data_IF_357311775049
#
_entry.id   IF_357311775049
#
_cell.length_a   1.000
_cell.length_b   1.000
_cell.length_c   1.000
_cell.angle_alpha   90.00
_cell.angle_beta   90.00
_cell.angle_gamma   90.00
#
_symmetry.space_group_name_H-M   'P 1'
#
loop_
_entity.id
_entity.type
_entity.pdbx_description
1 polymer ?
#
# COMPACT_ATOMS: atom_id res chain seq x y z
N UNK A 1 21.63 -12.60 -1.73
CA UNK A 1 21.39 -12.17 0.02
C UNK A 1 20.68 -12.85 0.75
N UNK A 2 20.67 -12.64 2.14
CA UNK A 2 19.47 -13.46 3.21
C UNK A 2 18.29 -12.93 3.55
N UNK A 3 17.28 -12.92 3.74
CA UNK A 3 15.97 -12.06 3.57
C UNK A 3 15.47 -12.73 4.75
N UNK A 4 14.83 -12.21 5.91
CA UNK A 4 13.83 -12.66 6.57
C UNK A 4 12.19 -12.15 6.38
N UNK A 5 11.33 -12.83 6.52
CA UNK A 5 9.97 -12.67 6.14
C UNK A 5 9.38 -12.60 7.59
N UNK A 6 9.05 -11.58 8.35
CA UNK A 6 8.37 -11.11 9.15
C UNK A 6 6.66 -11.01 9.23
N UNK A 7 5.99 -11.79 9.95
CA UNK A 7 4.91 -12.07 9.64
C UNK A 7 4.51 -13.16 8.97
N UNK A 8 3.83 -14.23 8.64
CA UNK A 8 3.63 -15.22 7.70
C UNK A 8 2.20 -15.19 7.01
N UNK A 9 1.15 -14.23 7.46
CA UNK A 9 0.20 -14.24 7.16
C UNK A 9 0.06 -14.21 5.24
N UNK A 10 -1.36 -13.43 5.09
CA UNK A 10 -1.58 -13.55 3.35
C UNK A 10 -0.48 -12.77 2.94
N UNK A 11 -0.14 -11.35 3.26
CA UNK A 11 0.70 -10.91 2.86
C UNK A 11 2.12 -11.63 3.00
N UNK A 12 2.53 -11.47 3.94
CA UNK A 12 4.30 -12.46 4.40
C UNK A 12 4.05 -13.42 3.57
N UNK A 13 3.09 -14.48 3.06
CA UNK A 13 2.76 -15.52 2.26
C UNK A 13 3.16 -15.20 0.82
N UNK A 14 2.74 -13.85 0.03
CA UNK A 14 2.41 -13.11 -1.26
C UNK A 14 4.25 -12.68 -1.48
N UNK A 15 4.63 -12.32 -0.82
CA UNK A 15 5.89 -11.78 -0.23
C UNK A 15 7.07 -12.83 -0.35
N UNK A 16 6.73 -13.95 0.31
CA UNK A 16 7.78 -15.27 0.47
C UNK A 16 7.82 -15.89 -1.49
N UNK A 17 6.48 -15.76 -1.62
CA UNK A 17 6.61 -16.55 -2.86
C UNK A 17 7.14 -15.70 -3.85
N UNK A 18 6.66 -14.08 -4.15
CA UNK A 18 7.70 -13.56 -5.07
C UNK A 18 9.13 -13.30 -4.82
N UNK A 19 9.49 -13.67 -4.06
CA UNK A 19 11.04 -13.57 -3.41
C UNK A 19 11.81 -14.95 -3.82
N UNK A 20 10.72 -16.18 -3.69
CA UNK A 20 11.73 -17.48 -4.10
C UNK A 20 11.20 -17.49 -5.51
N UNK A 21 10.62 -16.89 -6.25
CA UNK A 21 11.16 -16.89 -8.12
C UNK A 21 12.31 -16.25 -8.24
N UNK A 22 13.30 -15.68 -6.55
CA UNK A 22 14.46 -14.74 -7.36
C UNK A 22 15.96 -15.71 -6.96
N UNK A 23 16.76 -16.19 -7.84
CA UNK A 23 17.97 -17.03 -7.15
C UNK A 23 18.97 -16.34 -6.87
N UNK A 24 19.44 -15.39 -6.44
CA UNK A 24 19.91 -14.36 -6.08
C UNK A 24 19.28 -13.40 -4.27
N UNK A 25 18.49 -14.66 -3.74
CA UNK A 25 18.29 -14.50 -2.57
C UNK A 25 18.29 -15.90 -1.34
N UNK A 26 18.17 -15.77 -0.39
CA UNK A 26 18.22 -16.88 0.61
C UNK A 26 16.93 -16.35 1.60
N UNK A 27 16.01 -17.42 1.63
CA UNK A 27 14.91 -16.99 2.63
C UNK A 27 14.80 -17.79 4.01
N UNK A 28 13.95 -16.67 4.68
CA UNK A 28 13.79 -16.71 5.85
C UNK A 28 12.56 -16.75 6.60
N UNK A 29 11.46 -17.46 7.59
CA UNK A 29 10.37 -16.89 8.03
C UNK A 29 10.70 -16.62 9.53
N UNK A 30 9.78 -15.48 10.25
CA UNK A 30 9.08 -15.50 11.58
C UNK A 30 7.72 -15.58 11.43
N UNK A 31 6.83 -15.75 12.36
CA UNK A 31 5.71 -15.82 13.17
C UNK A 31 5.23 -16.51 14.36
N UNK A 32 4.66 -16.02 15.37
CA UNK A 32 4.17 -16.42 16.27
C UNK A 32 3.21 -17.51 16.12
N UNK A 33 2.74 -17.43 15.20
CA UNK A 33 1.68 -19.01 14.92
C UNK A 33 2.56 -20.31 14.61
N UNK A 34 2.60 -21.03 14.98
CA UNK A 34 3.57 -22.11 14.27
C UNK A 34 2.93 -22.83 13.51
N UNK A 35 1.87 -22.89 13.28
CA UNK A 35 1.17 -23.34 12.07
C UNK A 35 1.10 -22.91 10.95
N UNK A 36 1.40 -21.05 10.93
CA UNK A 36 2.02 -20.91 9.78
C UNK A 36 3.29 -20.75 9.04
N UNK A 37 4.40 -21.26 10.44
CA UNK A 37 5.79 -21.55 9.93
C UNK A 37 5.82 -23.14 9.57
N UNK A 38 5.13 -23.70 9.63
CA UNK A 38 4.82 -25.17 9.06
C UNK A 38 4.56 -25.05 7.87
N UNK A 39 3.53 -23.96 7.21
CA UNK A 39 3.04 -24.20 6.20
C UNK A 39 4.22 -23.68 5.14
N UNK A 40 4.38 -22.74 5.50
CA UNK A 40 5.73 -21.85 4.68
C UNK A 40 6.74 -22.73 5.08
N UNK A 41 7.63 -23.39 5.36
CA UNK A 41 8.36 -24.41 5.30
C UNK A 41 7.66 -25.88 4.75
N UNK A 42 6.91 -26.26 4.68
CA UNK A 42 6.50 -27.21 3.69
C UNK A 42 6.27 -27.11 1.81
N UNK A 43 5.69 -25.70 2.24
CA UNK A 43 5.05 -24.67 0.74
C UNK A 43 6.75 -24.41 -0.13
N UNK A 44 7.57 -23.95 0.82
CA UNK A 44 8.64 -22.84 0.29
C UNK A 44 10.14 -23.65 0.77
N UNK A 45 10.60 -24.84 1.68
CA UNK A 45 11.26 -25.22 2.04
C UNK A 45 12.43 -24.50 2.96
N UNK A 46 11.70 -23.24 3.59
CA UNK A 46 12.37 -22.24 4.48
C UNK A 46 12.60 -22.70 5.66
N UNK A 47 13.57 -22.51 6.89
CA UNK A 47 13.81 -22.20 8.08
C UNK A 47 12.80 -21.34 8.35
N UNK A 48 12.40 -21.07 9.56
CA UNK A 48 11.26 -20.16 10.58
C UNK A 48 12.00 -20.24 11.58
N UNK A 49 12.59 -19.43 12.77
CA UNK A 49 12.81 -18.69 13.62
C UNK A 49 12.08 -17.87 14.70
N UNK A 50 12.21 -18.11 15.67
CA UNK A 50 11.35 -17.57 16.80
C UNK A 50 11.70 -16.17 16.66
N UNK A 51 12.47 -15.78 16.63
CA UNK A 51 12.80 -14.53 17.40
C UNK A 51 13.80 -13.84 15.86
N UNK A 52 13.80 -12.09 15.74
CA UNK A 52 14.93 -11.76 14.91
C UNK A 52 16.37 -11.98 15.14
N UNK A 53 16.56 -11.98 16.86
CA UNK A 53 17.55 -12.41 17.30
C UNK A 53 18.19 -14.13 17.14
N UNK A 54 17.52 -14.79 17.47
CA UNK A 54 17.59 -15.85 16.83
C UNK A 54 18.62 -16.36 15.53
N UNK A 55 17.33 -15.99 14.53
CA UNK A 55 17.51 -15.57 12.84
C UNK A 55 18.96 -14.96 12.94
N UNK A 56 19.62 -14.00 13.10
CA UNK A 56 20.68 -13.00 13.09
C UNK A 56 21.79 -13.62 13.69
N UNK A 57 21.81 -14.59 14.95
CA UNK A 57 22.87 -15.23 15.37
C UNK A 57 23.20 -16.74 14.56
N UNK A 58 21.91 -17.02 14.09
CA UNK A 58 22.18 -18.61 13.23
C UNK A 58 22.49 -18.42 11.79
N UNK A 59 21.97 -17.13 11.30
CA UNK A 59 21.96 -16.61 9.77
C UNK A 59 22.82 -15.34 9.95
N UNK A 60 23.76 -15.28 8.53
CA UNK A 60 23.65 -13.92 8.36
C UNK A 60 22.89 -13.23 7.46
N UNK A 61 21.52 -12.96 8.28
CA UNK A 61 20.66 -11.94 7.59
C UNK A 61 20.91 -10.59 7.05
N UNK A 62 20.56 -10.11 6.10
CA UNK A 62 20.79 -8.91 5.65
C UNK A 62 19.57 -7.86 5.58
N UNK A 63 19.03 -8.43 5.32
CA UNK A 63 17.30 -7.68 5.13
C UNK A 63 16.21 -7.81 5.99
N UNK A 64 14.88 -7.84 5.85
CA UNK A 64 13.71 -7.79 6.24
C UNK A 64 12.52 -7.74 6.09
N UNK A 65 11.72 -8.25 5.65
CA UNK A 65 10.30 -7.77 5.05
C UNK A 65 9.18 -7.62 5.90
N UNK A 66 8.38 -7.27 6.78
CA UNK A 66 7.92 -7.19 7.62
C UNK A 66 6.48 -6.70 7.24
N UNK A 67 5.10 -8.00 7.34
CA UNK A 67 4.06 -8.24 6.90
C UNK A 67 3.24 -8.38 8.02
N UNK A 68 3.34 -8.06 9.04
CA UNK A 68 2.68 -7.66 10.19
C UNK A 68 1.33 -7.16 10.13
N UNK A 69 0.88 -6.90 11.15
CA UNK A 69 -0.26 -5.65 11.71
C UNK A 69 0.39 -4.53 12.24
N UNK A 70 -0.07 -3.63 11.31
CA UNK A 70 0.49 -2.29 11.38
C UNK A 70 0.62 -1.89 12.54
N UNK A 71 -0.08 -2.21 13.92
CA UNK A 71 0.66 -1.21 15.16
C UNK A 71 1.69 -2.31 15.76
N UNK A 72 2.31 -2.88 15.17
CA UNK A 72 3.54 -3.94 15.50
C UNK A 72 4.72 -3.34 14.66
N UNK A 73 4.69 -2.47 13.77
CA UNK A 73 5.60 -2.01 12.55
C UNK A 73 6.80 -1.57 13.22
N UNK A 74 6.20 -0.25 14.31
CA UNK A 74 6.93 0.60 14.81
C UNK A 74 8.16 -0.33 15.82
N UNK A 75 7.68 -1.17 16.58
CA UNK A 75 8.71 -1.50 17.38
C UNK A 75 9.95 -2.84 16.58
N UNK A 76 8.81 -3.97 15.52
CA UNK A 76 9.69 -4.67 14.86
C UNK A 76 10.77 -3.84 13.90
N UNK A 77 9.95 -3.07 13.33
CA UNK A 77 11.42 -2.14 12.65
C UNK A 77 12.69 -1.65 13.13
N UNK A 78 12.21 -1.03 14.53
CA UNK A 78 13.32 -0.67 15.57
C UNK A 78 14.00 -1.73 15.66
N UNK A 79 13.76 -2.96 16.00
CA UNK A 79 14.38 -4.05 16.48
C UNK A 79 15.17 -4.79 15.55
N UNK A 80 14.83 -4.71 14.13
CA UNK A 80 15.48 -5.04 12.86
C UNK A 80 16.80 -3.85 12.51
N UNK A 81 16.64 -3.06 12.61
CA UNK A 81 17.62 -1.47 12.25
C UNK A 81 18.78 -1.90 13.45
N UNK A 82 18.22 -2.29 14.78
CA UNK A 82 18.79 -2.42 15.98
C UNK A 82 20.22 -3.70 15.60
N UNK A 83 19.83 -4.52 14.60
CA UNK A 83 20.52 -5.77 14.18
C UNK A 83 20.67 -5.46 12.91
N UNK A 84 21.36 -4.24 12.39
CA UNK A 84 21.63 -3.80 10.95
C UNK A 84 20.81 -4.44 10.17
N UNK A 85 20.19 -4.77 9.90
CA UNK A 85 19.00 -5.22 8.43
C UNK A 85 18.38 -4.03 8.39
N UNK A 86 18.55 -4.01 6.89
CA UNK A 86 17.81 -3.09 5.52
C UNK A 86 16.33 -4.06 5.91
N UNK A 87 15.60 -2.84 6.09
CA UNK A 87 13.94 -2.99 6.12
C UNK A 87 12.70 -2.84 5.14
N UNK A 88 11.99 -3.71 4.77
CA UNK A 88 10.52 -3.35 4.22
C UNK A 88 9.99 -3.24 5.12
N UNK A 89 8.66 -2.75 4.99
CA UNK A 89 7.68 -2.57 5.77
C UNK A 89 6.52 -2.42 4.93
N UNK A 90 5.15 -2.99 5.10
CA UNK A 90 3.84 -2.97 4.60
C UNK A 90 3.50 -1.49 4.51
N UNK A 91 2.22 -1.27 4.16
CA UNK A 91 1.95 -0.01 4.39
C UNK A 91 1.78 0.05 6.28
N UNK A 92 1.90 1.61 6.66
CA UNK A 92 1.29 1.88 7.76
C UNK A 92 0.38 2.50 7.90
N UNK A 93 -0.33 2.48 8.76
CA UNK A 93 -1.79 3.35 9.27
C UNK A 93 -1.56 4.15 10.33
N UNK A 94 -0.61 4.21 11.29
CA UNK A 94 -0.29 5.53 12.12
C UNK A 94 1.44 5.41 12.31
N UNK A 95 1.52 6.57 12.53
CA UNK A 95 3.13 7.30 12.47
C UNK A 95 3.79 6.88 13.69
N UNK A 96 3.72 5.76 14.75
CA UNK A 96 3.99 5.42 15.48
C UNK A 96 5.64 4.78 15.57
N UNK A 97 6.72 5.53 15.83
CA UNK A 97 8.09 5.36 15.71
C UNK A 97 8.74 5.55 14.61
N UNK A 98 7.95 6.93 13.66
CA UNK A 98 8.75 7.21 12.17
C UNK A 98 9.82 7.58 12.57
N UNK A 99 9.85 9.17 13.33
CA UNK A 99 10.76 9.95 13.63
C UNK A 99 11.83 9.04 14.20
N UNK A 100 12.02 8.26 15.04
CA UNK A 100 13.03 7.55 15.99
C UNK A 100 13.54 6.00 14.53
N UNK A 101 12.29 6.04 14.12
CA UNK A 101 13.32 4.75 13.06
C UNK A 101 13.95 5.55 12.07
N UNK A 102 13.60 6.22 11.12
CA UNK A 102 13.90 7.03 10.02
C UNK A 102 15.44 7.48 10.72
N UNK A 103 15.73 8.05 11.99
CA UNK A 103 16.70 8.63 12.65
C UNK A 103 17.64 7.34 12.69
N UNK A 104 17.37 6.27 12.92
CA UNK A 104 18.06 5.16 13.28
C UNK A 104 18.53 4.42 12.01
N UNK A 105 17.92 4.50 10.89
CA UNK A 105 17.72 3.69 9.56
C UNK A 105 19.28 5.13 8.94
N UNK A 106 18.79 6.00 9.16
CA UNK A 106 19.98 7.18 8.76
C UNK A 106 20.94 6.81 9.04
N UNK A 107 21.05 6.69 10.95
CA UNK A 107 22.20 7.12 11.40
C UNK A 107 23.30 5.64 10.89
N UNK A 108 22.34 3.82 10.57
CA UNK A 108 23.25 2.68 10.42
C UNK A 108 23.57 3.05 8.99
N UNK A 109 23.42 3.47 8.18
CA UNK A 109 22.83 3.85 6.55
C UNK A 109 22.49 2.70 6.09
N UNK A 110 21.15 2.44 6.66
CA UNK A 110 20.10 1.36 6.58
C UNK A 110 19.09 1.60 5.15
N UNK A 111 18.58 1.09 4.83
CA UNK A 111 17.51 0.71 3.50
C UNK A 111 15.89 0.86 4.78
N UNK A 112 15.23 1.89 4.76
CA UNK A 112 13.50 1.86 5.56
C UNK A 112 12.99 1.95 4.59
N UNK A 113 12.53 1.19 3.78
CA UNK A 113 11.58 1.32 2.59
C UNK A 113 10.06 0.46 3.09
N UNK A 114 9.37 1.96 2.76
CA UNK A 114 8.08 1.74 3.04
C UNK A 114 6.72 1.33 1.15
N UNK A 115 6.18 -0.12 1.82
CA UNK A 115 5.34 -0.22 0.69
C UNK A 115 3.97 0.73 0.16
N UNK A 116 4.24 1.21 -1.02
CA UNK A 116 2.86 1.62 -2.15
C UNK A 116 2.91 1.27 -2.96
N UNK A 117 1.89 0.00 -2.86
CA UNK A 117 1.79 -0.89 -4.36
C UNK A 117 1.01 -0.06 -5.12
N UNK A 118 -0.31 0.82 -5.27
CA UNK A 118 -0.28 1.53 -6.33
C UNK A 118 0.48 2.53 -7.14
N UNK A 119 1.50 2.78 -6.59
CA UNK A 119 2.48 3.36 -7.25
C UNK A 119 3.34 2.49 -8.36
N UNK A 120 3.29 1.57 -7.98
CA UNK A 120 3.68 0.30 -8.74
C UNK A 120 2.64 -0.17 -10.31
N UNK A 121 1.49 0.53 -10.01
CA UNK A 121 0.75 -0.20 -11.10
C UNK A 121 1.17 0.78 -12.10
N UNK A 122 0.63 0.00 -13.69
CA UNK A 122 0.92 0.82 -14.88
C UNK A 122 -0.19 1.76 -15.20
N UNK A 123 -1.54 1.69 -14.82
CA UNK A 123 -2.57 2.33 -14.72
C UNK A 123 -2.26 3.39 -14.04
N UNK A 124 -2.11 3.56 -12.80
CA UNK A 124 -1.93 4.78 -11.64
C UNK A 124 -0.72 5.39 -12.44
N UNK A 125 0.59 5.02 -13.15
CA UNK A 125 1.93 5.41 -13.10
C UNK A 125 1.38 6.45 -14.75
N UNK A 126 0.62 5.76 -15.63
CA UNK A 126 0.00 6.33 -16.81
C UNK A 126 -0.80 7.57 -16.22
N UNK A 127 -1.88 7.63 -15.47
CA UNK A 127 -2.94 8.07 -14.50
C UNK A 127 -1.59 9.50 -14.27
N UNK A 128 -0.69 9.51 -13.58
CA UNK A 128 0.44 10.30 -12.49
C UNK A 128 1.15 11.52 -14.10
N UNK A 129 1.48 10.56 -14.98
CA UNK A 129 1.71 10.93 -15.88
C UNK A 129 1.18 12.06 -16.58
N UNK A 130 0.35 11.32 -16.98
CA UNK A 130 -1.18 12.52 -18.12
C UNK A 130 -1.25 13.66 -17.00
N UNK A 131 -1.83 13.50 -15.83
CA UNK A 131 -2.18 14.83 -14.69
C UNK A 131 -0.84 15.37 -15.11
N UNK A 132 0.16 14.90 -14.69
CA UNK A 132 1.48 16.38 -14.09
C UNK A 132 1.44 16.70 -15.81
N UNK A 133 1.52 15.95 -16.70
CA UNK A 133 1.65 17.00 -17.87
C UNK A 133 0.23 17.95 -18.64
N UNK A 134 -0.71 18.25 -17.60
CA UNK A 134 -1.96 18.85 -17.75
C UNK A 134 -1.48 20.69 -18.07
N UNK A 135 -1.30 21.14 -18.45
CA UNK A 135 -1.30 22.70 -18.46
C UNK A 135 -2.14 23.29 -17.76
N UNK A 136 -3.42 22.56 -16.96
CA UNK A 136 -4.05 23.69 -16.75
C UNK A 136 -5.01 23.10 -15.45
N UNK A 137 -5.68 23.64 -14.27
CA UNK A 137 -5.87 22.49 -13.05
C UNK A 137 -7.36 21.61 -13.42
N UNK A 138 -7.06 20.22 -13.18
CA UNK A 138 -7.91 19.37 -13.32
C UNK A 138 -9.06 19.12 -12.03
N UNK A 139 -10.31 18.43 -12.21
CA UNK A 139 -11.06 18.32 -11.15
C UNK A 139 -11.16 16.67 -11.01
N UNK A 140 -11.23 16.08 -9.71
CA UNK A 140 -11.16 14.53 -10.42
C UNK A 140 -12.47 13.68 -9.15
N UNK A 141 -13.12 13.29 -9.17
CA UNK A 141 -14.20 12.37 -8.59
C UNK A 141 -13.79 10.85 -8.45
N UNK A 142 -13.26 10.31 -6.85
CA UNK A 142 -13.04 9.23 -6.77
C UNK A 142 -14.02 8.46 -5.93
N UNK A 143 -14.22 7.56 -5.99
CA UNK A 143 -14.76 6.47 -5.16
C UNK A 143 -14.03 5.23 -4.93
N UNK A 144 -13.95 4.74 -3.52
CA UNK A 144 -12.90 3.51 -3.12
C UNK A 144 -14.14 2.93 -2.06
N UNK A 145 -14.50 1.82 -2.56
CA UNK A 145 -15.23 1.23 -1.20
C UNK A 145 -16.17 -0.34 -1.09
N UNK A 146 -15.82 -1.18 -0.55
CA UNK A 146 -16.11 -2.52 -0.14
C UNK A 146 -16.76 -2.84 1.39
N UNK A 147 -17.60 -3.70 0.98
CA UNK A 147 -18.42 -3.63 2.42
C UNK A 147 -17.62 -4.58 3.53
N UNK A 148 -17.34 -4.17 4.36
CA UNK A 148 -16.53 -5.12 5.49
C UNK A 148 -16.51 -6.16 5.55
N UNK A 149 -17.67 -7.04 5.91
CA UNK A 149 -17.77 -8.22 5.99
C UNK A 149 -17.41 -9.11 4.94
N UNK A 150 -17.31 -8.19 3.64
CA UNK A 150 -16.68 -8.95 2.67
C UNK A 150 -15.30 -9.29 2.37
N UNK A 151 -14.74 -8.56 2.89
CA UNK A 151 -12.53 -8.55 2.97
C UNK A 151 -12.09 -9.47 2.99
N UNK A 152 -12.77 -10.37 4.85
CA UNK A 152 -12.25 -11.82 4.89
C UNK A 152 -13.31 -12.13 5.05
N UNK A 153 -14.14 -13.02 4.34
CA UNK A 153 -15.21 -13.80 4.55
C UNK A 153 -15.32 -14.74 5.40
N UNK A 154 -13.62 -15.47 5.73
CA UNK A 154 -13.46 -16.23 6.18
C UNK A 154 -13.29 -16.15 7.87
N UNK A 155 -13.02 -15.06 8.40
CA UNK A 155 -13.02 -14.85 9.39
C UNK A 155 -13.62 -13.03 10.25
N UNK A 156 -13.77 -12.66 11.48
CA UNK A 156 -14.50 -11.63 11.75
C UNK A 156 -13.82 -10.52 11.25
N UNK A 157 -14.35 -9.37 11.11
CA UNK A 157 -13.42 -7.93 10.97
C UNK A 157 -13.17 -7.53 12.36
N UNK A 158 -13.56 -8.21 13.28
CA UNK A 158 -13.10 -7.47 14.24
C UNK A 158 -11.67 -8.41 14.90
N UNK A 159 -11.95 -9.39 14.47
CA UNK A 159 -10.41 -10.19 14.88
C UNK A 159 -8.75 -9.96 14.88
N UNK A 160 -9.10 -9.15 13.36
CA UNK A 160 -7.62 -7.94 13.43
C UNK A 160 -8.14 -6.69 13.14
N UNK A 161 -6.97 -6.29 12.53
CA UNK A 161 -5.96 -4.78 12.40
C UNK A 161 -7.52 -3.62 12.67
N UNK A 162 -8.11 -4.01 11.36
CA UNK A 162 -9.35 -3.31 10.93
C UNK A 162 -10.35 -3.10 12.10
N UNK A 163 -10.84 -3.86 12.48
CA UNK A 163 -11.36 -3.71 14.11
C UNK A 163 -10.98 -2.60 15.22
N UNK A 164 -9.71 -2.44 14.57
CA UNK A 164 -8.98 -1.46 15.76
C UNK A 164 -9.43 -0.03 15.16
N UNK A 165 -9.59 1.00 16.02
CA UNK A 165 -10.11 2.49 15.29
C UNK A 165 -8.94 3.66 14.86
N UNK A 166 -7.76 2.82 15.15
CA UNK A 166 -6.60 2.93 15.00
C UNK A 166 -6.26 2.88 13.53
N UNK A 167 -6.86 1.72 13.06
CA UNK A 167 -6.20 1.07 11.69
C UNK A 167 -7.33 0.68 11.09
N UNK A 168 -8.64 1.40 11.16
CA UNK A 168 -9.93 1.06 11.11
C UNK A 168 -9.96 0.97 9.38
N UNK A 169 -11.08 0.41 8.97
CA UNK A 169 -11.23 -0.05 7.75
C UNK A 169 -10.87 1.26 6.79
N UNK A 170 -11.67 2.69 6.83
CA UNK A 170 -11.69 3.52 5.80
C UNK A 170 -10.31 4.21 6.07
N UNK A 171 -9.53 3.97 6.95
CA UNK A 171 -8.13 4.52 7.35
C UNK A 171 -7.15 3.60 6.04
N UNK A 172 -7.27 2.88 6.32
CA UNK A 172 -6.50 1.52 5.24
C UNK A 172 -6.60 1.90 4.05
N UNK A 173 -7.82 2.21 3.55
CA UNK A 173 -8.23 2.43 1.66
C UNK A 173 -7.56 4.30 1.96
N UNK A 174 -7.61 4.86 2.93
CA UNK A 174 -6.65 5.98 2.21
C UNK A 174 -5.74 6.29 2.41
N UNK A 175 -4.91 5.06 3.05
CA UNK A 175 -3.48 5.25 3.14
C UNK A 175 -2.93 4.42 1.92
N UNK A 176 -3.95 3.71 1.26
CA UNK A 176 -3.50 2.69 0.01
C UNK A 176 -3.64 3.93 -0.71
N UNK A 177 -5.00 4.91 -0.69
CA UNK A 177 -5.10 5.12 -1.54
C UNK A 177 -4.92 6.72 -2.24
N UNK A 178 -4.21 7.55 -0.85
CA UNK A 178 -3.60 9.28 -1.41
C UNK A 178 -2.21 9.15 -1.41
N UNK A 179 -1.44 8.01 -1.24
CA UNK A 179 -0.27 8.23 -2.14
C UNK A 179 0.25 8.49 -3.13
N UNK A 180 -0.81 7.58 -4.14
CA UNK A 180 -0.90 8.32 -5.55
C UNK A 180 -1.45 9.08 -6.16
N UNK A 181 -3.17 9.36 -5.39
CA UNK A 181 -3.32 10.40 -5.28
C UNK A 181 -2.81 11.72 -5.41
N UNK A 182 -1.46 11.77 -4.33
CA UNK A 182 -0.86 13.25 -4.20
C UNK A 182 0.03 12.99 -4.85
N UNK A 183 0.70 12.14 -5.77
CA UNK A 183 1.47 12.05 -6.69
C UNK A 183 1.17 12.59 -7.84
N UNK A 184 -0.14 12.11 -8.13
CA UNK A 184 -0.55 12.35 -9.17
C UNK A 184 -1.04 14.47 -9.23
N UNK A 185 -1.70 14.81 -7.99
CA UNK A 185 -2.17 16.01 -8.26
C UNK A 185 -1.76 17.35 -7.30
N UNK A 186 -0.23 16.76 -7.00
CA UNK A 186 0.49 17.58 -5.78
C UNK A 186 -0.10 16.77 -4.60
N UNK A 187 0.71 17.83 -3.40
CA UNK A 187 0.81 18.07 -1.95
C UNK A 187 -0.75 18.89 -2.03
N UNK A 188 -1.82 18.25 -1.09
CA UNK A 188 -3.15 18.78 -0.52
C UNK A 188 -2.89 19.61 0.49
N UNK A 189 -3.44 21.05 -0.36
CA UNK A 189 -2.99 22.13 0.87
C UNK A 189 -4.67 22.20 1.45
N UNK A 190 -5.49 21.99 1.44
CA UNK A 190 -7.00 21.93 2.29
C UNK A 190 -7.45 20.18 2.26
N UNK A 191 -8.19 21.03 3.38
CA UNK A 191 -9.05 18.94 3.16
C UNK A 191 -10.35 19.44 3.83
N UNK A 192 -11.85 18.83 3.77
CA UNK A 192 -12.69 19.17 4.31
C UNK A 192 -13.25 17.90 4.54
N UNK A 193 -13.90 17.21 5.46
CA UNK A 193 -14.86 15.63 5.21
C UNK A 193 -15.98 15.54 5.44
N UNK A 194 -17.13 15.56 5.63
CA UNK A 194 -17.95 14.69 5.87
C UNK A 194 -18.00 13.12 6.32
N UNK A 195 -18.40 12.60 7.75
CA UNK A 195 -18.12 11.41 7.55
C UNK A 195 -19.29 10.99 8.51
N UNK A 196 -19.88 10.02 8.60
CA UNK A 196 -20.73 9.57 9.46
C UNK A 196 -20.42 7.46 9.44
N UNK A 197 -20.97 7.17 10.32
CA UNK A 197 -21.60 5.98 10.79
C UNK A 197 -22.66 5.53 10.82
N UNK A 198 -23.42 4.50 9.09
CA UNK A 198 -24.34 4.42 8.62
C UNK A 198 -24.77 3.43 8.73
N UNK A 199 -23.74 2.29 9.23
CA UNK A 199 -24.44 0.76 9.84
C UNK A 199 -24.92 0.44 10.79
N UNK A 200 -24.86 -0.94 11.01
CA UNK A 200 -25.08 -1.87 12.40
C UNK A 200 -23.94 -2.28 12.41
N UNK A 201 -22.48 -2.12 11.90
CA UNK A 201 -21.48 -3.46 12.25
C UNK A 201 -21.34 -2.65 13.39
N UNK A 202 -20.43 -4.11 13.68
CA UNK A 202 -20.07 -4.01 14.99
C UNK A 202 -18.24 -3.27 15.13
N UNK A 203 -18.49 -1.68 14.76
CA UNK A 203 -17.35 -1.24 14.87
C UNK A 203 -17.42 0.52 15.70
N UNK A 204 -16.52 0.86 16.04
CA UNK A 204 -16.50 2.22 17.08
C UNK A 204 -16.06 3.16 16.33
N UNK A 205 -15.41 2.95 15.03
CA UNK A 205 -15.74 4.47 13.81
C UNK A 205 -16.55 4.71 12.60
N UNK A 206 -16.20 5.82 11.53
CA UNK A 206 -16.83 6.06 11.00
C UNK A 206 -16.64 5.27 9.80
N UNK A 207 -17.85 4.76 9.06
CA UNK A 207 -17.87 4.03 7.83
C UNK A 207 -17.99 4.38 6.63
N UNK A 208 -18.39 5.79 6.56
CA UNK A 208 -17.98 6.25 5.11
C UNK A 208 -17.78 7.72 5.50
N UNK A 209 -16.69 8.45 4.42
CA UNK A 209 -16.39 9.42 4.68
C UNK A 209 -16.75 10.07 2.60
N UNK A 210 -17.24 11.08 2.88
CA UNK A 210 -17.11 12.23 1.30
C UNK A 210 -16.11 13.69 2.27
N UNK A 211 -15.22 13.43 1.05
CA UNK A 211 -13.65 14.54 1.57
C UNK A 211 -13.62 15.15 0.19
N UNK A 212 -13.43 16.24 0.40
CA UNK A 212 -13.24 17.40 -0.79
C UNK A 212 -11.83 17.79 -0.62
N UNK A 213 -10.84 17.85 -1.63
CA UNK A 213 -9.69 17.82 -1.63
C UNK A 213 -8.99 19.04 -2.57
N UNK A 214 -8.41 20.09 -2.29
CA UNK A 214 -7.55 21.37 -2.95
C UNK A 214 -6.23 20.91 -2.95
N UNK A 215 -5.69 21.14 -4.06
CA UNK A 215 -3.82 20.85 -4.63
C UNK A 215 -3.27 22.21 -4.03
N UNK A 216 -2.19 22.09 -3.98
CA UNK A 216 -1.17 23.32 -4.10
C UNK A 216 -1.35 23.73 -5.21
N UNK A 217 -1.38 22.68 -6.87
CA UNK A 217 -1.10 22.59 -7.92
C UNK A 217 -2.39 23.10 -8.44
N UNK A 218 -3.57 23.80 -7.71
CA UNK A 218 -4.82 24.39 -7.87
C UNK A 218 -5.83 23.30 -8.55
N UNK A 219 -5.66 21.73 -8.37
CA UNK A 219 -6.46 20.46 -8.77
C UNK A 219 -7.26 20.96 -7.66
N UNK A 220 -8.46 20.02 -7.91
CA UNK A 220 -9.59 19.51 -6.80
C UNK A 220 -9.92 18.48 -6.91
N UNK A 221 -9.93 18.00 -5.76
CA UNK A 221 -10.90 16.31 -5.55
C UNK A 221 -12.37 16.55 -4.90
N UNK A 222 -13.01 15.42 -4.99
CA UNK A 222 -14.08 14.47 -4.74
C UNK A 222 -13.58 12.87 -4.23
N UNK A 223 -13.36 12.68 -2.72
CA UNK A 223 -12.66 11.56 -2.65
C UNK A 223 -13.65 10.92 -1.31
N UNK A 224 -14.73 10.40 -2.01
CA UNK A 224 -15.18 8.76 -1.00
C UNK A 224 -14.73 7.68 -0.97
N UNK A 225 -15.02 7.42 0.54
CA UNK A 225 -14.06 5.95 1.07
C UNK A 225 -15.09 5.86 1.94
N UNK A 226 -15.67 4.41 2.21
CA UNK A 226 -16.23 3.48 2.55
C UNK A 226 -16.04 1.93 2.84
N UNK A 227 -17.02 1.85 3.80
CA UNK A 227 -16.97 -0.12 3.93
C UNK A 227 -17.89 0.06 4.05
N UNK A 228 -19.23 0.36 3.55
CA UNK A 228 -20.27 -0.17 3.24
C UNK A 228 -20.97 -0.43 2.04
N UNK A 229 -19.83 -0.05 0.86
CA UNK A 229 -20.73 -0.16 -0.08
C UNK A 229 -20.63 -1.58 -0.86
N UNK A 230 -21.64 -2.40 -0.95
CA UNK A 230 -22.07 -3.82 -1.38
C UNK A 230 -22.00 -4.44 -2.31
N UNK A 231 -20.93 -3.45 -3.74
CA UNK A 231 -20.42 -3.58 -4.55
C UNK A 231 -19.21 -2.93 -4.66
N UNK A 232 -18.19 -3.89 -4.61
CA UNK A 232 -16.71 -3.28 -4.07
C UNK A 232 -16.00 -2.51 -5.60
N UNK A 233 -15.46 -1.63 -5.51
CA UNK A 233 -15.16 -0.49 -6.81
C UNK A 233 -14.25 0.37 -5.81
N UNK A 234 -13.22 0.58 -7.05
CA UNK A 234 -12.40 1.89 -6.81
C UNK A 234 -12.22 2.47 -8.75
N UNK A 235 -13.65 3.54 -8.60
CA UNK A 235 -13.73 4.31 -9.55
C UNK A 235 -13.49 5.46 -9.52
N UNK A 236 -12.57 6.00 -10.71
CA UNK A 236 -12.49 7.57 -10.53
C UNK A 236 -12.75 8.33 -11.98
N UNK A 237 -13.28 9.72 -12.14
CA UNK A 237 -13.06 10.04 -13.09
C UNK A 237 -12.17 11.77 -13.09
N UNK A 238 -11.36 12.09 -13.87
CA UNK A 238 -10.94 13.25 -13.84
C UNK A 238 -11.11 14.17 -15.42
N UNK A 239 -10.97 15.04 -14.95
CA UNK A 239 -11.67 15.96 -16.03
C UNK A 239 -11.16 17.25 -16.16
N UNK A 240 -10.74 18.15 -17.01
CA UNK A 240 -10.95 19.27 -17.62
C UNK A 240 -10.86 19.56 -18.97
N UNK A 241 -10.12 21.06 -19.33
CA UNK A 241 -10.32 21.36 -20.27
C UNK A 241 -9.73 20.45 -21.33
N UNK A 242 -8.45 20.07 -20.87
CA UNK A 242 -7.37 19.39 -21.91
C UNK A 242 -7.52 17.63 -21.68
N UNK A 243 -8.03 17.27 -20.65
CA UNK A 243 -7.45 15.71 -20.08
C UNK A 243 -9.44 15.18 -19.47
N UNK A 244 -9.40 14.26 -20.02
CA UNK A 244 -10.66 13.33 -19.56
C UNK A 244 -10.15 12.46 -19.40
N UNK A 245 -10.31 11.44 -18.37
CA UNK A 245 -9.90 10.08 -18.06
C UNK A 245 -10.68 9.06 -17.29
N UNK A 246 -11.12 8.14 -16.72
CA UNK A 246 -11.34 7.37 -16.31
C UNK A 246 -10.92 5.96 -16.09
N UNK A 247 -10.97 5.53 -14.71
CA UNK A 247 -10.58 3.98 -14.21
C UNK A 247 -11.42 3.47 -13.19
N UNK A 248 -11.80 2.09 -13.32
CA UNK A 248 -12.36 1.12 -12.34
C UNK A 248 -11.76 0.57 -11.65
N UNK A 249 -10.30 1.05 -11.38
CA UNK A 249 -9.43 -0.14 -10.62
C UNK A 249 -8.97 -1.22 -11.10
N UNK A 250 -9.50 -2.08 -12.53
CA UNK A 250 -8.59 -3.08 -12.98
C UNK A 250 -8.02 -2.47 -14.26
N UNK A 251 -7.52 -3.34 -14.93
CA UNK A 251 -5.96 -3.49 -15.55
C UNK A 251 -6.89 -2.81 -17.13
N UNK A 252 -7.92 -3.32 -17.58
CA UNK A 252 -8.26 -3.78 -18.70
C UNK A 252 -9.53 -1.73 -19.11
N UNK A 253 -9.31 -1.29 -17.64
CA UNK A 253 -10.30 -0.10 -17.47
C UNK A 253 -10.11 0.78 -17.47
N UNK A 254 -8.75 1.46 -18.16
CA UNK A 254 -8.57 2.88 -17.99
C UNK A 254 -8.75 3.44 -20.04
N UNK A 255 -9.56 4.48 -19.34
CA UNK A 255 -10.06 4.93 -20.88
C UNK A 255 -9.40 6.65 -20.58
N UNK A 256 -9.39 7.45 -21.84
CA UNK A 256 -8.80 8.35 -22.32
C UNK A 256 -10.08 9.03 -23.08
N UNK A 257 -10.31 9.95 -23.03
CA UNK A 257 -11.51 10.58 -24.05
C UNK A 257 -10.25 11.04 -25.28
N UNK A 258 -10.70 11.23 -26.25
CA UNK A 258 -9.82 11.51 -27.61
C UNK A 258 -10.94 13.25 -27.73
N UNK A 259 -9.90 14.11 -27.33
CA UNK A 259 -11.04 15.30 -27.63
C UNK A 259 -11.74 15.89 -28.68
N UNK A 260 -10.25 15.02 -30.25
CA UNK A 260 -10.69 15.41 -31.47
C UNK A 260 -11.73 14.31 -32.04
N UNK A 261 -11.53 13.21 -31.76
CA UNK A 261 -12.47 11.88 -32.48
C UNK A 261 -13.34 11.64 -31.05
N UNK A 262 -13.87 12.56 -30.42
CA UNK A 262 -14.94 12.55 -29.05
C UNK A 262 -15.64 11.03 -28.71
N UNK A 263 -13.96 10.33 -28.46
CA UNK A 263 -14.17 9.03 -28.22
C UNK A 263 -14.20 8.27 -27.23
N UNK A 264 -13.92 7.36 -26.28
CA UNK A 264 -13.18 6.71 -25.53
C UNK A 264 -11.85 5.76 -25.83
N UNK A 265 -10.59 5.79 -25.54
CA UNK A 265 -9.47 5.10 -25.88
C UNK A 265 -8.87 4.32 -24.97
N UNK A 266 -8.95 2.94 -24.93
CA UNK A 266 -8.55 2.00 -24.05
C UNK A 266 -7.07 2.16 -23.82
N UNK A 267 -6.58 2.37 -22.92
CA UNK A 267 -5.45 2.14 -22.77
C UNK A 267 -4.88 0.51 -22.70
N UNK A 268 -4.23 0.25 -23.20
CA UNK A 268 -3.92 -1.19 -23.29
C UNK A 268 -2.58 -1.48 -22.96
N UNK A 269 -2.36 -2.25 -21.50
CA UNK A 269 -0.69 -2.84 -21.19
C UNK A 269 -0.50 -3.88 -21.51
N UNK A 270 0.47 -4.20 -22.03
CA UNK A 270 1.24 -5.63 -22.63
C UNK A 270 1.77 -5.83 -21.17
N UNK A 271 1.32 -5.77 -20.55
CA UNK A 271 0.94 -7.28 -19.20
C UNK A 271 0.44 -8.29 -19.17
N UNK A 272 0.74 -9.25 -19.50
CA UNK A 272 -0.10 -10.86 -18.70
C UNK A 272 -0.37 -10.13 -17.35
N UNK A 273 -1.87 -9.81 -16.80
CA UNK A 273 -1.95 -9.62 -15.54
C UNK A 273 -1.81 -11.02 -14.87
N UNK A 274 -0.57 -11.22 -13.80
CA UNK A 274 -0.78 -12.45 -13.53
C UNK A 274 -1.57 -12.32 -11.90
N UNK A 275 -2.83 -12.93 -12.14
CA UNK A 275 -4.04 -13.37 -11.37
C UNK A 275 -3.73 -14.90 -10.28
N UNK A 276 -3.35 -14.40 -9.13
CA UNK A 276 -3.42 -15.88 -8.42
C UNK A 276 -5.02 -15.97 -7.91
N UNK A 277 -5.25 -17.15 -8.56
CA UNK A 277 -6.31 -17.90 -7.62
C UNK A 277 -7.37 -17.41 -6.40
N UNK A 278 -8.30 -16.97 -5.57
CA UNK A 278 -8.45 -16.64 -4.46
C UNK A 278 -8.69 -15.47 -4.15
N UNK A 279 -8.21 -14.70 -4.74
CA UNK A 279 -7.91 -12.86 -4.75
C UNK A 279 -9.02 -12.15 -5.72
N UNK A 280 -8.99 -11.16 -5.10
CA UNK A 280 -10.32 -9.98 -6.22
C UNK A 280 -9.34 -10.08 -7.51
N UNK A 281 -10.44 -9.78 -8.48
CA UNK A 281 -9.75 -9.25 -10.06
C UNK A 281 -9.21 -8.49 -9.88
N UNK A 282 -9.37 -7.25 -9.29
CA UNK A 282 -8.23 -6.08 -9.35
C UNK A 282 -6.69 -6.40 -9.02
N UNK A 283 -6.41 -7.44 -8.04
CA UNK A 283 -5.28 -7.54 -7.48
C UNK A 283 -4.34 -8.38 -8.84
N UNK A 284 -3.46 -7.70 -9.05
CA UNK A 284 -2.12 -8.38 -9.90
C UNK A 284 -1.01 -8.82 -9.40
N UNK A 285 -0.25 -8.81 -9.59
CA UNK A 285 1.14 -9.54 -9.01
C UNK A 285 1.98 -8.40 -9.36
N UNK A 286 2.28 -7.85 -10.57
CA UNK A 286 3.60 -7.44 -10.97
C UNK A 286 3.81 -6.14 -9.79
N UNK A 287 2.57 -5.27 -9.63
CA UNK A 287 2.93 -4.01 -8.75
C UNK A 287 3.91 -4.56 -7.85
N UNK A 288 3.43 -5.85 -6.80
CA UNK A 288 3.96 -6.04 -5.74
C UNK A 288 5.32 -6.60 -6.09
N UNK A 289 5.80 -7.10 -7.12
CA UNK A 289 6.94 -7.81 -7.40
C UNK A 289 7.66 -6.40 -8.01
N UNK A 290 7.22 -5.82 -8.67
CA UNK A 290 8.34 -4.36 -8.86
C UNK A 290 8.56 -3.49 -7.37
N UNK A 291 7.69 -3.55 -6.46
CA UNK A 291 8.10 -2.75 -5.08
C UNK A 291 9.08 -3.25 -4.75
N UNK A 292 9.21 -4.86 -4.38
CA UNK A 292 10.09 -5.98 -3.78
C UNK A 292 11.15 -5.31 -5.26
N UNK A 293 11.38 -5.65 -6.11
CA UNK A 293 12.85 -5.05 -6.95
C UNK A 293 13.03 -3.57 -7.03
N UNK A 294 12.12 -2.63 -6.12
CA UNK A 294 12.65 -1.53 -5.72
C UNK A 294 12.86 -1.41 -4.93
N UNK A 295 12.69 -1.82 -3.42
CA UNK A 295 13.52 -2.27 -2.76
C UNK A 295 14.95 -2.99 -2.68
N UNK A 296 15.14 -3.79 -3.10
CA UNK A 296 16.30 -4.18 -3.49
C UNK A 296 17.18 -3.82 -4.16
N UNK A 297 16.98 -2.70 -4.82
CA UNK A 297 17.50 -2.14 -5.72
C UNK A 297 18.16 -0.65 -5.28
N UNK A 298 17.49 -0.39 -3.86
CA UNK A 298 17.81 0.92 -3.22
C UNK A 298 18.85 0.09 -2.32
N UNK A 299 19.32 -1.63 -2.02
CA UNK A 299 19.83 -1.59 -1.10
C UNK A 299 20.96 -1.55 -2.01
N UNK A 300 21.21 -1.88 -3.20
CA UNK A 300 22.50 -2.48 -3.88
C UNK A 300 22.91 -0.81 -4.71
N UNK A 301 21.52 0.12 -5.21
CA UNK A 301 22.27 1.43 -5.34
C UNK A 301 21.47 2.71 -4.44
N UNK A 302 22.46 2.85 -3.66
CA UNK A 302 22.51 4.45 -2.52
C UNK A 302 21.66 5.35 -2.68
N UNK A 303 21.65 5.64 -4.24
CA UNK A 303 21.24 6.97 -4.68
C UNK A 303 20.02 6.72 -5.16
N UNK A 304 19.39 5.80 -5.63
CA UNK A 304 17.93 5.10 -5.84
C UNK A 304 17.29 5.75 -4.78
N UNK A 305 16.46 6.38 -5.57
CA UNK A 305 15.05 6.64 -4.40
C UNK A 305 13.62 6.00 -5.14
N UNK A 306 13.09 5.44 -4.06
CA UNK A 306 11.94 5.10 -4.30
C UNK A 306 10.81 5.59 -4.45
N UNK A 307 9.45 5.42 -5.16
CA UNK A 307 8.49 6.64 -5.74
C UNK A 307 7.70 7.16 -4.13
N UNK A 308 8.07 6.46 -2.84
CA UNK A 308 7.22 6.45 -1.67
C UNK A 308 8.42 6.22 -0.58
N UNK A 309 8.27 7.15 0.65
CA UNK A 309 9.03 7.06 1.75
C UNK A 309 8.35 7.37 2.85
N UNK A 310 8.80 7.07 3.99
CA UNK A 310 8.18 7.85 5.50
C UNK A 310 8.03 8.92 5.76
N UNK A 311 8.94 9.64 5.01
CA UNK A 311 8.54 11.58 4.97
C UNK A 311 7.21 12.01 4.22
N UNK A 312 7.24 11.41 2.91
CA UNK A 312 6.10 11.86 2.34
C UNK A 312 4.69 11.15 3.26
N UNK A 313 5.03 9.72 3.56
CA UNK A 313 3.76 9.04 4.13
C UNK A 313 3.16 9.59 5.35
N UNK A 314 3.92 10.09 5.94
CA UNK A 314 3.64 11.18 7.50
C UNK A 314 2.50 12.25 7.62
N UNK A 315 3.58 12.62 6.43
CA UNK A 315 2.36 14.20 5.59
C UNK A 315 0.64 13.72 5.16
N UNK A 316 0.68 12.50 4.36
CA UNK A 316 -0.37 11.82 4.10
C UNK A 316 -1.11 11.61 5.60
N UNK A 317 -0.29 10.46 6.11
CA UNK A 317 -1.15 10.14 7.55
C UNK A 317 -1.68 11.02 8.36
N UNK A 318 -0.65 12.58 8.27
CA UNK A 318 -1.58 14.08 9.31
C UNK A 318 -2.64 14.48 8.39
N UNK A 319 -2.70 14.19 7.09
CA UNK A 319 -4.06 14.40 5.90
C UNK A 319 -5.31 13.51 6.78
N UNK A 320 -4.94 12.52 7.19
CA UNK A 320 -5.94 11.03 7.25
C UNK A 320 -6.30 11.40 8.79
N UNK A 321 -5.50 11.94 9.86
CA UNK A 321 -6.09 12.61 11.18
C UNK A 321 -6.77 13.66 11.12
N UNK A 322 -6.38 14.76 9.98
CA UNK A 322 -7.27 15.66 9.89
C UNK A 322 -8.85 14.94 9.46
N UNK A 323 -8.73 14.40 8.32
CA UNK A 323 -10.19 14.03 7.96
C UNK A 323 -10.83 13.01 8.87
N UNK A 324 -10.29 11.86 9.61
CA UNK A 324 -10.86 11.63 10.85
C UNK A 324 -11.00 12.50 12.12
N UNK A 325 -10.79 13.70 12.36
CA UNK A 325 -10.54 14.97 13.53
C UNK A 325 -12.24 15.40 13.55
#
# INVERSE_FOLDING_TARGET
MKIIVIGLGSMGKRRLRLLSERNDVELFGIDSQESRCEEVKEKFGITCFKSITEAVEAENIEAAVISTSPLSHAAIIKECLTHNLHVFTEINLVQDGYEENMALAKEKNLVLFLSSTFLYRKETQTIIEKVQNAKCPLNYIYHVGQYLPDWHPWESYNSYFIGNPRTNGCREIMAIDLPWVVSAFGPIKSVSAIKSKNTELNITYNDNYLITLEHESGHKGVFAVDVVARKSGRNIEIFGEQLHLSWNGTADSLKVFNIEEKKDEIVSFDDASEHVEGYAAFVTENPYREELNSFLKQIADRDYSPAWDFEKDKVVLDIIDQIEA
#
